data_IF_365545301173
#
_entry.id   IF_365545301173
#
_cell.length_a   1.000
_cell.length_b   1.000
_cell.length_c   1.000
_cell.angle_alpha   90.00
_cell.angle_beta   90.00
_cell.angle_gamma   90.00
#
_symmetry.space_group_name_H-M   'P 1'
#
loop_
_entity.id
_entity.type
_entity.pdbx_description
1 polymer ?
#
# COMPACT_ATOMS: atom_id res chain seq x y z
N UNK A 1 9.74 -13.02 11.16
CA UNK A 1 8.95 -13.03 10.47
C UNK A 1 7.85 -13.07 10.56
N UNK A 2 6.56 -12.36 10.68
CA UNK A 2 5.51 -12.58 11.42
C UNK A 2 4.33 -13.05 10.12
N UNK A 3 3.47 -14.12 10.28
CA UNK A 3 2.73 -15.10 9.18
C UNK A 3 1.50 -13.99 9.32
N UNK A 4 1.13 -14.19 7.87
CA UNK A 4 -0.23 -13.19 7.97
C UNK A 4 -1.81 -14.02 8.98
N UNK A 5 -1.75 -15.02 9.67
CA UNK A 5 -2.25 -16.00 9.95
C UNK A 5 -2.27 -15.58 11.42
N UNK A 6 -1.25 -14.35 12.31
CA UNK A 6 -0.85 -14.25 13.05
C UNK A 6 -1.65 -12.81 13.38
N UNK A 7 -2.08 -12.51 12.40
CA UNK A 7 -3.43 -10.85 12.23
C UNK A 7 -4.47 -11.09 13.73
N UNK A 8 -4.59 -10.24 13.94
CA UNK A 8 -5.73 -10.29 14.79
C UNK A 8 -6.95 -10.01 14.04
N UNK A 9 -7.03 -10.05 13.11
CA UNK A 9 -8.51 -9.72 11.79
C UNK A 9 -8.20 -10.63 10.98
N UNK A 10 -9.18 -10.89 10.50
CA UNK A 10 -9.78 -12.08 9.30
C UNK A 10 -9.29 -10.85 7.83
N UNK A 11 -8.68 -11.74 6.98
CA UNK A 11 -8.37 -11.29 5.56
C UNK A 11 -8.97 -10.54 4.58
N UNK A 12 -10.87 -10.61 5.07
CA UNK A 12 -12.31 -9.75 4.64
C UNK A 12 -12.51 -8.68 5.41
N UNK A 13 -11.90 -9.11 6.34
CA UNK A 13 -12.03 -7.80 7.40
C UNK A 13 -11.06 -6.12 7.02
N UNK A 14 -12.18 -5.44 6.98
CA UNK A 14 -11.76 -4.18 6.55
C UNK A 14 -12.06 -2.99 7.38
N UNK A 15 -12.89 -3.44 8.70
CA UNK A 15 -14.11 -2.32 9.65
C UNK A 15 -12.72 -1.44 9.87
N UNK A 16 -11.73 -1.46 10.47
CA UNK A 16 -10.33 -0.61 11.09
C UNK A 16 -9.21 -0.40 10.09
N UNK A 17 -9.74 1.19 10.02
CA UNK A 17 -8.16 1.85 9.43
C UNK A 17 -6.82 1.60 9.96
N UNK A 18 -5.91 1.65 9.02
CA UNK A 18 -4.43 1.99 8.59
C UNK A 18 -3.63 0.14 8.69
N UNK A 19 -4.55 -0.45 8.32
CA UNK A 19 -3.71 -1.81 7.82
C UNK A 19 -3.96 -1.71 6.44
N UNK A 20 -2.69 -1.71 5.88
CA UNK A 20 -1.62 -1.46 4.35
C UNK A 20 -1.94 -2.60 4.05
N UNK A 21 -1.70 -3.02 2.87
CA UNK A 21 -0.77 -4.28 1.79
C UNK A 21 -0.42 -3.40 0.49
N UNK A 22 0.88 -3.98 0.77
CA UNK A 22 2.32 -3.56 -0.25
C UNK A 22 2.24 -4.69 -1.44
N UNK A 23 2.75 -4.28 -2.30
CA UNK A 23 3.19 -4.78 -3.34
C UNK A 23 4.28 -3.81 -4.10
N UNK A 24 4.86 -4.70 -5.37
CA UNK A 24 5.99 -3.98 -6.12
C UNK A 24 5.08 -4.13 -7.95
N UNK A 25 4.47 -3.07 -8.41
CA UNK A 25 4.49 -3.27 -9.62
C UNK A 25 5.75 -3.14 -10.41
N UNK A 26 6.26 -4.45 -11.24
CA UNK A 26 7.19 -4.21 -12.11
C UNK A 26 7.50 -4.26 -13.44
N UNK A 27 8.49 -3.11 -13.81
CA UNK A 27 8.85 -2.62 -14.77
C UNK A 27 9.96 -3.51 -15.91
N UNK A 28 9.66 -3.07 -17.11
CA UNK A 28 10.57 -3.95 -18.43
C UNK A 28 11.69 -4.38 -17.94
N UNK A 29 12.10 -5.83 -18.00
CA UNK A 29 13.30 -6.59 -17.68
C UNK A 29 13.53 -7.36 -16.52
N UNK A 30 12.64 -6.52 -15.41
CA UNK A 30 12.35 -6.57 -13.75
C UNK A 30 13.49 -5.60 -13.81
N UNK A 31 13.95 -4.39 -14.13
CA UNK A 31 14.94 -3.60 -14.30
C UNK A 31 14.40 -2.22 -13.31
N UNK A 32 13.28 -2.14 -13.51
CA UNK A 32 12.87 -1.07 -12.31
C UNK A 32 11.12 -1.81 -11.45
N UNK A 33 11.20 -0.60 -10.43
CA UNK A 33 9.38 -0.93 -9.95
C UNK A 33 9.24 0.32 -9.28
N UNK A 34 7.96 0.19 -9.03
CA UNK A 34 7.13 1.41 -8.43
C UNK A 34 6.79 0.29 -7.11
N UNK A 35 6.68 0.70 -5.99
CA UNK A 35 6.21 0.09 -4.60
C UNK A 35 4.82 1.00 -4.61
N UNK A 36 3.81 -0.17 -4.08
CA UNK A 36 2.40 0.36 -4.17
C UNK A 36 1.98 0.05 -2.86
N UNK A 37 1.44 0.68 -1.89
CA UNK A 37 0.27 0.93 -1.05
C UNK A 37 -0.64 0.66 -0.94
N UNK A 38 -1.73 -0.02 -0.15
CA UNK A 38 -3.32 0.50 -0.43
C UNK A 38 -3.67 0.00 1.34
N UNK A 39 -4.71 1.12 1.50
CA UNK A 39 -5.19 0.90 2.41
C UNK A 39 -6.58 0.15 2.74
N UNK A 40 -6.37 -0.65 3.75
CA UNK A 40 -7.59 -1.98 3.54
C UNK A 40 -9.02 -1.19 3.78
N UNK A 41 -9.12 0.17 4.29
CA UNK A 41 -10.46 0.15 4.66
C UNK A 41 -11.09 1.29 3.79
N UNK A 42 -10.06 2.36 3.55
CA UNK A 42 -11.01 3.21 2.21
C UNK A 42 -10.00 3.07 0.50
N UNK A 43 -9.23 1.73 0.48
CA UNK A 43 -8.57 1.68 -0.42
C UNK A 43 -7.59 2.65 -1.35
N UNK A 44 -7.36 3.79 -0.29
CA UNK A 44 -6.41 4.67 -0.82
C UNK A 44 -5.07 3.88 -1.38
N UNK A 45 -4.24 4.58 -1.85
CA UNK A 45 -3.12 4.20 -2.94
C UNK A 45 -1.73 5.05 -2.23
N UNK A 46 -0.93 4.15 -2.03
CA UNK A 46 0.97 5.41 -2.29
C UNK A 46 1.53 4.41 -3.06
N UNK A 47 2.16 5.36 -3.79
CA UNK A 47 3.10 4.81 -4.43
C UNK A 47 4.23 5.62 -4.12
N UNK A 48 5.34 4.16 -4.15
CA UNK A 48 6.43 4.53 -4.31
C UNK A 48 7.67 5.02 -4.80
N UNK A 49 8.60 5.86 -5.68
CA UNK A 49 9.36 5.49 -6.07
C UNK A 49 10.20 5.17 -6.03
N UNK A 50 10.81 4.11 -6.36
CA UNK A 50 12.19 3.11 -6.29
C UNK A 50 13.41 3.68 -7.17
N UNK A 51 14.74 4.19 -6.63
CA UNK A 51 15.64 4.19 -6.87
C UNK A 51 16.31 2.93 -7.66
N UNK A 52 16.55 1.77 -7.01
CA UNK A 52 16.71 0.18 -7.11
C UNK A 52 15.35 -0.60 -6.16
N UNK A 53 15.61 -1.87 -6.92
CA UNK A 53 14.81 -3.06 -6.36
C UNK A 53 15.27 -3.97 -5.33
N UNK A 54 15.70 -3.04 -4.39
CA UNK A 54 16.80 -3.37 -3.28
C UNK A 54 15.85 -3.41 -1.37
N UNK A 55 15.76 -4.11 -0.99
CA UNK A 55 15.70 -4.14 0.57
C UNK A 55 15.71 -2.48 1.11
N UNK A 56 17.19 -1.98 1.19
CA UNK A 56 16.94 -0.83 1.69
C UNK A 56 16.64 0.56 1.19
N UNK A 57 16.29 0.61 -0.12
CA UNK A 57 15.39 1.14 -1.02
C UNK A 57 14.24 1.30 -0.57
N UNK A 58 13.39 0.52 -0.44
CA UNK A 58 12.16 -0.22 0.17
C UNK A 58 11.87 0.40 1.21
N UNK A 59 12.69 -0.63 2.04
CA UNK A 59 12.83 0.11 3.83
C UNK A 59 12.61 2.11 3.61
N UNK A 60 13.41 2.51 2.68
CA UNK A 60 13.63 4.42 2.75
C UNK A 60 12.15 4.57 2.53
N UNK A 61 12.20 4.13 1.49
CA UNK A 61 10.35 4.62 0.84
C UNK A 61 9.13 4.29 1.60
N UNK A 62 9.38 2.93 2.07
CA UNK A 62 8.38 2.98 3.03
C UNK A 62 8.09 3.86 4.67
N UNK A 63 9.44 4.29 4.80
CA UNK A 63 9.68 4.92 5.94
C UNK A 63 9.26 6.57 5.68
N UNK A 64 9.98 6.78 4.69
CA UNK A 64 9.35 7.97 4.57
C UNK A 64 7.87 8.75 3.79
N UNK A 65 7.01 7.44 3.53
CA UNK A 65 5.93 7.58 2.85
C UNK A 65 4.59 7.59 4.01
N UNK A 66 4.95 6.80 5.36
CA UNK A 66 4.33 6.45 6.09
C UNK A 66 4.79 6.88 7.35
N UNK A 67 5.87 7.49 7.59
CA UNK A 67 6.18 7.73 8.73
C UNK A 67 5.90 9.11 9.47
N UNK A 68 4.93 9.82 8.11
CA UNK A 68 4.14 11.48 8.81
C UNK A 68 2.65 10.40 9.25
N UNK A 69 2.26 9.27 8.90
CA UNK A 69 0.66 9.52 9.34
C UNK A 69 0.31 9.30 11.09
N UNK A 70 -0.72 9.18 11.46
CA UNK A 70 -0.74 9.39 12.80
C UNK A 70 -0.61 7.64 13.04
N UNK A 71 -0.90 6.85 14.00
CA UNK A 71 -0.91 5.77 14.66
C UNK A 71 -1.60 4.99 14.06
N UNK A 72 -3.39 5.35 13.97
CA UNK A 72 -4.08 4.68 14.53
C UNK A 72 -4.72 4.62 12.85
N UNK A 73 -3.63 5.27 11.68
CA UNK A 73 -4.16 4.41 10.57
C UNK A 73 -2.92 4.58 9.78
N UNK A 74 -2.06 3.78 10.63
CA UNK A 74 -0.63 2.48 10.63
C UNK A 74 -0.34 2.05 11.36
N UNK A 75 -1.09 0.99 11.46
CA UNK A 75 -1.33 -0.38 12.40
C UNK A 75 -0.71 -1.80 11.96
N UNK A 76 -0.47 -1.70 10.64
CA UNK A 76 0.55 -2.71 10.31
C UNK A 76 0.27 -2.99 8.37
N UNK A 77 1.57 -3.65 8.65
CA UNK A 77 1.75 -3.67 6.88
C UNK A 77 1.39 -5.35 6.31
N UNK A 78 0.93 -5.49 5.38
CA UNK A 78 0.92 -6.97 4.35
C UNK A 78 1.82 -7.12 3.68
N UNK A 79 2.73 -7.92 3.32
CA UNK A 79 3.51 -8.26 1.95
C UNK A 79 3.56 -9.63 1.71
N UNK A 80 3.98 -9.65 0.66
CA UNK A 80 4.82 -11.12 0.16
C UNK A 80 6.46 -11.66 0.60
N UNK A 81 6.60 -12.56 0.69
CA UNK A 81 7.79 -12.70 0.61
C UNK A 81 8.99 -12.42 -0.40
N UNK A 82 8.45 -11.56 -0.69
CA UNK A 82 9.94 -10.84 -1.79
C UNK A 82 11.06 -10.72 -0.97
N UNK A 83 12.47 -10.71 -1.85
CA UNK A 83 13.90 -10.57 -1.63
C UNK A 83 13.92 -8.70 -1.04
N UNK A 84 13.05 -8.15 -1.43
CA UNK A 84 12.78 -6.44 -1.08
C UNK A 84 12.43 -6.52 0.26
N UNK A 85 11.46 -7.18 1.38
CA UNK A 85 11.13 -7.44 2.22
C UNK A 85 12.29 -8.31 3.28
N UNK A 86 13.42 -8.45 3.02
CA UNK A 86 14.84 -8.66 3.93
C UNK A 86 14.97 -7.27 5.41
N UNK A 87 14.61 -5.94 4.96
CA UNK A 87 14.36 -5.26 5.86
C UNK A 87 13.72 -5.00 6.45
N UNK A 88 12.38 -6.28 6.60
CA UNK A 88 11.45 -5.69 7.52
C UNK A 88 11.31 -5.44 8.76
N UNK A 89 12.27 -5.66 9.78
CA UNK A 89 12.37 -5.68 10.65
C UNK A 89 12.88 -4.43 10.98
N UNK A 90 13.77 -3.60 10.92
CA UNK A 90 13.80 -2.28 10.62
C UNK A 90 12.51 -1.69 9.97
N UNK A 91 11.67 -1.72 8.99
CA UNK A 91 10.31 -1.36 8.66
C UNK A 91 9.71 -1.52 10.04
N UNK A 92 9.55 -2.50 10.65
CA UNK A 92 9.03 -2.44 11.84
C UNK A 92 9.58 -1.57 13.13
N UNK A 93 10.79 -1.57 13.17
CA UNK A 93 11.40 -0.79 14.02
C UNK A 93 10.90 1.10 13.85
N UNK A 94 11.19 1.28 12.43
CA UNK A 94 11.15 2.30 11.75
C UNK A 94 9.63 3.65 11.91
N UNK A 95 8.57 2.51 12.45
CA UNK A 95 7.28 2.55 12.19
C UNK A 95 6.64 2.09 13.50
N UNK A 96 7.41 1.23 14.08
CA UNK A 96 6.57 0.78 15.11
C UNK A 96 5.46 -0.41 15.39
N UNK A 97 5.31 -0.75 13.74
CA UNK A 97 3.96 -1.56 13.27
C UNK A 97 4.12 -3.10 12.79
N UNK A 98 3.88 -3.86 13.03
CA UNK A 98 3.90 -5.37 12.45
C UNK A 98 4.03 -5.43 11.10
N UNK A 99 5.14 -5.88 10.75
CA UNK A 99 4.67 -6.33 9.52
C UNK A 99 4.42 -7.97 9.12
N UNK A 100 3.32 -8.14 8.61
CA UNK A 100 3.10 -9.44 8.19
C UNK A 100 3.14 -9.98 6.67
N UNK A 101 3.52 -11.36 6.65
CA UNK A 101 3.79 -11.74 5.56
C UNK A 101 2.96 -13.18 4.86
N UNK A 102 2.41 -13.05 3.92
CA UNK A 102 0.95 -14.00 2.70
C UNK A 102 2.19 -15.08 2.94
N UNK A 103 1.20 -15.92 2.70
CA UNK A 103 1.97 -17.73 2.24
C UNK A 103 2.34 -17.81 1.18
N UNK A 104 3.47 -18.70 0.98
CA UNK A 104 3.88 -18.53 -0.61
C UNK A 104 2.75 -18.88 -1.59
N UNK A 105 2.65 -18.40 -2.79
CA UNK A 105 1.49 -18.91 -3.93
C UNK A 105 -0.02 -18.47 -3.21
N UNK A 106 -0.02 -17.49 -2.69
CA UNK A 106 -1.73 -17.08 -2.04
C UNK A 106 -1.80 -15.58 -2.57
N UNK A 107 -1.63 -15.16 -3.39
CA UNK A 107 -2.00 -13.99 -4.13
C UNK A 107 -3.28 -13.35 -3.39
N UNK A 108 -4.34 -14.29 -3.30
CA UNK A 108 -6.18 -13.58 -2.58
C UNK A 108 -5.81 -12.97 -1.40
N UNK A 109 -4.38 -13.55 -0.46
CA UNK A 109 -4.13 -12.63 0.19
C UNK A 109 -4.23 -11.43 0.56
N UNK A 110 -3.55 -10.85 -0.47
CA UNK A 110 -3.00 -9.24 -0.59
C UNK A 110 -4.24 -9.16 -1.97
N UNK A 111 -5.77 -9.35 -1.92
CA UNK A 111 -6.57 -9.10 -3.31
C UNK A 111 -6.80 -7.32 -3.44
N UNK A 112 -6.28 -6.99 -2.07
CA UNK A 112 -6.85 -5.06 -2.65
C UNK A 112 -5.58 -4.67 -3.62
N UNK A 113 -4.21 -5.52 -3.66
CA UNK A 113 -3.08 -4.97 -4.49
C UNK A 113 -3.35 -5.16 -5.65
N UNK A 114 -4.30 -6.28 -5.64
CA UNK A 114 -4.40 -7.33 -6.99
C UNK A 114 -5.00 -5.87 -7.98
N UNK A 115 -6.08 -5.58 -7.27
CA UNK A 115 -7.05 -4.95 -7.79
C UNK A 115 -6.45 -3.15 -8.23
N UNK A 116 -5.96 -2.62 -7.20
CA UNK A 116 -5.03 -1.60 -7.53
C UNK A 116 -3.82 -1.41 -8.66
N UNK A 117 -2.85 -2.42 -8.53
CA UNK A 117 -2.31 -2.64 -9.11
C UNK A 117 -2.88 -3.13 -10.98
N UNK A 118 -4.00 -3.76 -11.23
CA UNK A 118 -4.48 -3.59 -12.21
C UNK A 118 -5.01 -2.08 -13.08
N UNK A 119 -5.37 -0.95 -12.10
CA UNK A 119 -5.86 -0.12 -12.22
C UNK A 119 -4.76 0.59 -12.72
N UNK A 120 -3.38 0.61 -11.70
CA UNK A 120 -2.71 1.36 -12.11
C UNK A 120 -1.62 1.08 -13.10
N UNK A 121 -2.06 -0.26 -13.69
CA UNK A 121 -1.57 -0.61 -15.14
C UNK A 121 -1.93 0.40 -16.53
N UNK A 122 -3.45 1.32 -16.11
CA UNK A 122 -3.33 2.42 -16.74
C UNK A 122 -3.04 3.58 -17.05
N UNK A 123 -1.74 3.83 -16.20
CA UNK A 123 -0.89 4.74 -16.20
C UNK A 123 0.70 4.44 -16.26
N UNK A 124 1.09 2.91 -15.97
CA UNK A 124 2.15 2.52 -15.90
C UNK A 124 2.10 1.22 -16.96
N UNK A 125 1.67 1.08 -17.70
CA UNK A 125 1.65 -0.12 -18.79
C UNK A 125 2.80 -0.98 -18.36
N UNK A 126 2.32 -2.31 -19.19
CA UNK A 126 3.56 -3.45 -18.71
C UNK A 126 4.71 -3.54 -19.51
N UNK A 127 5.48 -3.63 -19.62
CA UNK A 127 6.83 -3.85 -20.50
C UNK A 127 7.80 -2.62 -20.82
N UNK A 128 6.90 -1.38 -20.27
CA UNK A 128 7.91 -0.02 -19.99
C UNK A 128 8.62 -0.16 -19.05
N UNK A 129 9.27 0.58 -19.00
CA UNK A 129 10.37 1.14 -17.99
C UNK A 129 9.98 1.87 -17.22
N UNK A 130 9.98 2.07 -15.78
CA UNK A 130 9.13 2.96 -14.85
C UNK A 130 9.97 4.07 -14.45
N UNK A 131 11.27 3.48 -14.19
CA UNK A 131 12.60 4.58 -13.93
C UNK A 131 12.07 6.00 -14.51
N UNK A 132 11.42 5.72 -15.93
CA UNK A 132 11.15 7.29 -16.33
C UNK A 132 9.86 8.26 -15.59
N UNK A 133 9.28 7.78 -14.98
CA UNK A 133 8.06 8.59 -14.36
C UNK A 133 9.20 9.12 -12.83
N UNK A 134 8.80 10.16 -12.77
CA UNK A 134 9.46 10.93 -11.56
C UNK A 134 8.42 10.73 -10.57
N UNK A 135 9.27 11.16 -9.26
CA UNK A 135 8.34 11.31 -7.77
C UNK A 135 6.97 12.04 -8.17
N UNK A 136 6.84 13.28 -9.03
CA UNK A 136 6.04 14.09 -8.91
C UNK A 136 5.05 13.43 -10.21
N UNK A 137 5.43 12.73 -11.08
CA UNK A 137 4.74 12.31 -12.08
C UNK A 137 3.52 11.22 -11.15
N UNK A 138 3.85 10.05 -10.21
CA UNK A 138 3.84 9.46 -9.24
C UNK A 138 2.88 9.85 -7.96
N UNK A 139 2.83 11.42 -7.90
CA UNK A 139 1.90 11.94 -6.89
C UNK A 139 0.72 12.65 -7.63
N UNK A 140 1.11 12.72 -9.09
CA UNK A 140 -0.38 13.36 -9.97
C UNK A 140 -0.25 11.65 -10.30
N UNK A 141 -0.37 10.63 -10.46
CA UNK A 141 -1.57 9.99 -10.28
C UNK A 141 -1.82 9.33 -9.40
N UNK A 142 -1.17 9.66 -8.10
CA UNK A 142 -1.66 8.85 -6.48
C UNK A 142 -3.32 10.09 -6.65
N UNK A 143 -2.84 10.66 -7.12
CA UNK A 143 -4.03 12.32 -6.61
C UNK A 143 -5.29 11.91 -7.36
N UNK A 144 -4.90 11.49 -8.89
CA UNK A 144 -5.96 11.47 -9.57
C UNK A 144 -6.94 9.91 -9.85
N UNK A 145 -6.14 9.03 -9.20
CA UNK A 145 -6.56 6.93 -8.67
C UNK A 145 -7.39 7.41 -7.29
N UNK A 146 -6.90 8.53 -6.23
CA UNK A 146 -7.41 8.38 -4.87
C UNK A 146 -8.73 9.50 -4.80
N UNK A 147 -8.90 10.32 -5.98
CA UNK A 147 -9.91 10.91 -6.41
C UNK A 147 -11.21 10.26 -6.93
N UNK A 148 -11.29 9.46 -7.42
CA UNK A 148 -11.96 8.92 -8.16
C UNK A 148 -12.98 7.86 -7.40
N UNK A 149 -14.62 8.33 -7.22
CA UNK A 149 -15.23 7.15 -6.79
C UNK A 149 -15.22 6.17 -7.10
N UNK A 150 -15.70 5.01 -6.22
CA UNK A 150 -15.95 3.99 -6.18
C UNK A 150 -16.87 3.60 -6.22
N UNK A 151 -17.57 2.71 -6.46
CA UNK A 151 -19.13 2.05 -6.31
C UNK A 151 -19.24 0.83 -5.15
N UNK A 152 -17.61 0.37 -4.60
CA UNK A 152 -17.28 -0.77 -3.30
C UNK A 152 -17.25 0.55 -2.02
N UNK A 153 -17.56 1.68 -2.55
CA UNK A 153 -17.14 2.89 -1.47
C UNK A 153 -18.49 3.55 -1.35
N UNK A 154 -19.44 3.22 -2.11
CA UNK A 154 -20.80 3.91 -2.43
C UNK A 154 -20.44 4.85 -3.05
N UNK A 155 -19.70 5.50 -4.26
CA UNK A 155 -19.40 6.58 -5.04
C UNK A 155 -18.88 7.78 -4.22
N UNK A 156 -18.21 7.19 -3.30
CA UNK A 156 -16.90 7.80 -2.34
C UNK A 156 -15.65 7.65 -3.01
N UNK A 157 -14.88 8.68 -2.74
CA UNK A 157 -13.53 8.58 -3.11
C UNK A 157 -12.93 8.22 -2.07
N UNK A 158 -11.68 7.24 -2.22
CA UNK A 158 -10.81 6.85 -1.47
C UNK A 158 -10.13 7.94 -0.53
N UNK A 159 -9.81 9.40 -1.21
CA UNK A 159 -9.17 10.53 -1.03
C UNK A 159 -10.25 11.28 0.05
N UNK A 160 -11.19 11.22 -0.25
CA UNK A 160 -12.63 11.91 0.97
C UNK A 160 -12.89 10.82 1.89
N UNK A 161 -12.69 9.78 2.04
CA UNK A 161 -12.34 8.60 3.11
C UNK A 161 -11.61 9.21 3.87
N UNK A 162 -10.20 8.74 3.08
CA UNK A 162 -8.90 8.81 3.98
C UNK A 162 -8.61 10.40 4.74
N UNK A 163 -9.36 11.65 3.89
CA UNK A 163 -9.14 12.70 4.92
C UNK A 163 -10.57 12.92 6.02
N UNK A 164 -11.61 12.25 5.80
CA UNK A 164 -12.70 12.31 6.83
C UNK A 164 -11.62 11.57 8.19
N UNK A 165 -11.24 10.63 7.94
CA UNK A 165 -10.60 9.86 9.22
C UNK A 165 -8.89 10.73 9.70
N UNK A 166 -8.59 11.36 9.14
CA UNK A 166 -7.39 12.49 9.06
C UNK A 166 -7.41 13.09 10.34
N UNK A 167 -8.99 13.90 10.16
CA UNK A 167 -9.50 15.16 10.59
C UNK A 167 -10.49 14.74 11.67
N UNK A 168 -10.90 13.47 12.13
CA UNK A 168 -11.77 13.11 12.77
C UNK A 168 -10.85 12.31 13.94
N UNK A 169 -11.33 13.46 15.33
CA UNK A 169 -10.36 12.52 16.31
C UNK A 169 -11.27 11.35 17.00
N UNK A 170 -12.56 10.89 16.94
CA UNK A 170 -13.33 9.64 17.81
C UNK A 170 -13.66 8.40 16.04
N UNK A 171 -12.94 8.54 15.00
CA UNK A 171 -12.78 7.09 14.00
C UNK A 171 -13.94 6.44 14.26
N UNK A 172 -15.39 6.95 14.15
CA UNK A 172 -16.35 5.76 14.26
C UNK A 172 -16.20 5.45 12.88
N UNK A 173 -16.12 4.21 12.94
CA UNK A 173 -16.17 3.42 11.87
C UNK A 173 -16.66 3.53 10.72
N UNK A 174 -16.24 4.23 9.22
CA UNK A 174 -17.31 4.38 8.18
C UNK A 174 -18.00 2.91 7.76
N UNK A 175 -18.90 3.04 8.68
CA UNK A 175 -19.85 1.71 8.49
C UNK A 175 -20.66 1.52 7.12
N UNK A 176 -20.04 0.97 6.61
CA UNK A 176 -20.47 -0.21 5.47
C UNK A 176 -21.88 -0.33 5.75
#
# INVERSE_FOLDING_TARGET
MLSIHQRPFAPADRSQPGHWEGDLIVGKNQRSAIGTLVERQTRLIRLMHLPTRDADSLRIAIATTMGGLPSNLIRSITWDQGIEMARHTDITADLGVPVYFCDSRSPWQRGSNENANGLLRQYFPKGTSLSTYTPDHLRAVEYEINNRPRHTLEDRSPAELFTALLTSPDHQLLRR
#
